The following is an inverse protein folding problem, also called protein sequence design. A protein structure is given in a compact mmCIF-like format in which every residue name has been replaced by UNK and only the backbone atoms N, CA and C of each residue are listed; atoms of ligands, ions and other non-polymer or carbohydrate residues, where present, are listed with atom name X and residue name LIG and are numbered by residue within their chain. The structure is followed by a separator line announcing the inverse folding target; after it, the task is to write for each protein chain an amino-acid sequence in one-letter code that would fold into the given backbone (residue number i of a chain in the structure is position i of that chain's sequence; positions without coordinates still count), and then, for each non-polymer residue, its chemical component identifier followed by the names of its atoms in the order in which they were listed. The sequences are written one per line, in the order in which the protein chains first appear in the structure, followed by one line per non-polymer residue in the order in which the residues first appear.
data_IF_402374431941
#
_entry.id   IF_402374431941
#
_cell.length_a   1.000
_cell.length_b   1.000
_cell.length_c   1.000
_cell.angle_alpha   90.00
_cell.angle_beta   90.00
_cell.angle_gamma   90.00
#
_symmetry.space_group_name_H-M   'P 1'
#
loop_
_entity.id
_entity.type
_entity.pdbx_description
1 polymer ?
#
# COMPACT_ATOMS: atom_id res chain seq x y z
N UNK A 1 11.82 25.01 5.32
CA UNK A 1 11.53 23.97 6.23
C UNK A 1 12.54 22.84 5.83
N UNK A 2 13.53 22.67 7.05
CA UNK A 2 14.23 21.29 6.71
C UNK A 2 13.95 20.40 6.70
N UNK A 3 13.51 19.06 5.74
CA UNK A 3 12.81 18.09 5.80
C UNK A 3 14.26 16.93 5.22
N UNK A 4 14.25 15.95 5.87
CA UNK A 4 14.85 14.75 5.90
C UNK A 4 14.11 13.55 4.76
N UNK A 5 14.10 12.97 3.82
CA UNK A 5 13.17 12.05 3.37
C UNK A 5 13.72 11.11 3.25
N UNK A 6 13.93 9.68 3.96
CA UNK A 6 14.42 8.84 4.29
C UNK A 6 13.82 7.51 3.17
N UNK A 7 14.21 6.79 2.51
CA UNK A 7 14.70 5.20 1.93
C UNK A 7 13.24 5.43 1.43
N UNK A 8 12.54 3.85 0.89
CA UNK A 8 11.40 4.22 -0.03
C UNK A 8 11.51 3.94 -1.40
N UNK A 9 10.93 3.63 -1.93
CA UNK A 9 10.74 3.13 -3.78
C UNK A 9 10.33 4.84 -4.57
N UNK A 10 10.18 4.78 -5.55
CA UNK A 10 9.87 5.90 -6.22
C UNK A 10 8.91 7.17 -5.97
N UNK A 11 8.18 6.54 -5.01
CA UNK A 11 6.78 7.73 -4.63
C UNK A 11 8.13 8.26 -3.66
N UNK A 12 9.58 8.09 -3.08
CA UNK A 12 10.07 9.09 -2.05
C UNK A 12 10.85 9.99 -3.29
N UNK A 13 11.38 9.59 -4.40
CA UNK A 13 11.83 10.22 -5.16
C UNK A 13 10.76 11.43 -5.38
N UNK A 14 9.88 10.95 -5.97
CA UNK A 14 8.62 12.16 -6.54
C UNK A 14 8.12 12.60 -5.48
N UNK A 15 8.11 12.50 -3.90
CA UNK A 15 7.62 13.22 -3.14
C UNK A 15 8.63 14.51 -2.53
N UNK A 16 10.04 14.21 -3.01
CA UNK A 16 11.41 14.99 -3.13
C UNK A 16 11.46 16.03 -3.67
N UNK A 17 11.00 15.86 -4.84
CA UNK A 17 10.11 16.89 -6.06
C UNK A 17 9.54 18.01 -5.62
N UNK A 18 8.19 17.07 -4.99
CA UNK A 18 7.17 17.52 -4.62
C UNK A 18 7.05 18.88 -3.33
N UNK A 19 8.03 18.21 -2.41
CA UNK A 19 8.50 19.11 -1.13
C UNK A 19 9.41 20.24 -1.67
N UNK A 20 10.57 19.99 -2.75
CA UNK A 20 11.24 21.16 -3.55
C UNK A 20 10.36 21.93 -4.38
N UNK A 21 9.68 21.85 -4.83
CA UNK A 21 8.72 22.76 -5.60
C UNK A 21 8.05 23.58 -4.70
N UNK A 22 7.47 23.00 -2.98
CA UNK A 22 6.86 23.63 -2.51
C UNK A 22 7.66 24.87 -1.61
N UNK A 23 8.91 24.57 -2.08
CA UNK A 23 9.83 25.65 -1.19
C UNK A 23 10.69 25.60 0.29
N UNK A 24 10.84 24.08 0.50
CA UNK A 24 11.39 23.27 1.25
C UNK A 24 12.46 22.78 1.12
N UNK A 25 13.91 23.04 1.78
CA UNK A 25 15.27 22.48 1.89
C UNK A 25 15.10 20.97 2.31
N UNK A 26 15.08 20.11 0.74
CA UNK A 26 14.95 18.95 1.09
C UNK A 26 16.06 18.20 0.93
N UNK A 27 16.88 17.24 2.14
CA UNK A 27 17.65 15.94 2.01
C UNK A 27 17.15 14.89 1.13
N UNK A 28 17.64 13.17 0.97
CA UNK A 28 17.09 12.37 0.86
C UNK A 28 18.62 11.36 1.25
N UNK A 29 18.07 10.29 1.86
CA UNK A 29 18.81 9.59 2.82
C UNK A 29 18.31 8.15 2.19
N UNK A 30 19.48 7.23 1.95
CA UNK A 30 18.73 5.68 1.28
C UNK A 30 17.86 6.01 0.26
N UNK A 31 18.16 6.73 -0.87
CA UNK A 31 17.55 6.81 -2.10
C UNK A 31 18.71 6.94 -3.07
N UNK A 32 19.63 6.76 -2.97
CA UNK A 32 20.55 6.69 -4.33
C UNK A 32 20.66 6.38 -5.29
N UNK A 33 19.96 5.12 -5.78
CA UNK A 33 19.31 4.70 -7.02
C UNK A 33 18.13 5.22 -7.47
N UNK A 34 17.58 6.32 -6.83
CA UNK A 34 16.33 6.85 -7.17
C UNK A 34 16.64 8.39 -8.05
N UNK A 35 16.02 8.76 -8.92
CA UNK A 35 15.75 10.26 -10.12
C UNK A 35 15.82 11.13 -8.92
N UNK A 36 16.27 11.71 -8.02
CA UNK A 36 15.90 13.35 -7.49
C UNK A 36 16.32 14.45 -8.24
N UNK A 37 15.02 15.33 -7.74
CA UNK A 37 15.61 16.44 -8.55
C UNK A 37 17.03 17.01 -8.31
N UNK A 38 17.06 17.96 -8.51
CA UNK A 38 18.65 18.80 -8.57
C UNK A 38 18.46 19.83 -7.45
N UNK A 39 17.40 20.39 -6.63
CA UNK A 39 17.05 20.87 -5.74
C UNK A 39 17.34 20.29 -4.43
N UNK A 40 16.68 18.58 -4.70
CA UNK A 40 17.11 17.82 -3.20
C UNK A 40 18.68 17.11 -3.28
N UNK A 41 19.25 17.85 -1.96
CA UNK A 41 20.42 16.88 -1.96
C UNK A 41 20.20 15.68 -1.15
N UNK A 42 21.00 14.72 -2.14
CA UNK A 42 21.35 13.29 -1.47
C UNK A 42 22.24 12.95 -0.42
N UNK A 43 22.26 12.64 0.59
CA UNK A 43 23.21 12.69 1.85
C UNK A 43 23.66 11.27 2.25
N UNK A 44 24.78 11.03 2.84
CA UNK A 44 25.52 9.34 2.95
C UNK A 44 25.18 9.29 4.22
N UNK A 45 24.87 9.81 5.23
CA UNK A 45 24.32 9.85 6.51
C UNK A 45 23.04 10.33 7.51
N UNK A 46 22.22 10.22 8.60
CA UNK A 46 21.66 11.14 8.95
C UNK A 46 21.84 12.24 9.59
N UNK A 47 21.11 13.42 9.30
CA UNK A 47 21.19 14.65 9.41
C UNK A 47 20.07 15.17 10.47
N UNK A 48 20.68 16.50 11.21
CA UNK A 48 19.55 17.02 12.04
C UNK A 48 18.48 17.55 11.03
N UNK A 49 16.95 17.46 11.66
CA UNK A 49 16.19 18.16 10.16
C UNK A 49 15.15 18.50 11.31
N UNK A 50 13.89 19.61 11.04
CA UNK A 50 13.25 19.83 11.56
C UNK A 50 11.48 18.61 11.48
N UNK A 51 11.84 17.91 9.96
CA UNK A 51 10.86 17.05 10.12
C UNK A 51 11.20 15.76 9.23
N UNK A 52 11.25 14.65 9.58
CA UNK A 52 11.87 13.19 8.88
C UNK A 52 10.88 12.60 8.37
N UNK A 53 10.94 12.02 7.34
CA UNK A 53 9.43 11.47 6.48
C UNK A 53 10.33 10.48 6.06
N UNK A 54 9.78 9.02 6.76
CA UNK A 54 9.57 7.85 6.56
C UNK A 54 8.78 6.93 5.54
N UNK A 55 9.58 6.02 4.91
CA UNK A 55 8.04 5.49 3.68
C UNK A 55 6.87 4.63 4.05
N UNK A 56 6.58 3.73 3.46
CA UNK A 56 5.63 2.98 3.68
C UNK A 56 5.19 1.48 2.97
N UNK A 57 5.55 0.83 4.41
CA UNK A 57 5.84 0.65 5.46
C UNK A 57 7.45 1.48 5.76
N UNK A 58 7.87 1.54 6.68
CA UNK A 58 8.79 2.38 7.06
C UNK A 58 9.51 1.59 7.59
N UNK A 59 9.74 0.28 7.81
CA UNK A 59 10.49 -0.83 8.37
C UNK A 59 10.34 -1.66 7.21
N UNK A 60 11.02 -2.77 6.69
CA UNK A 60 11.09 -3.93 5.74
C UNK A 60 11.49 -5.20 6.64
N UNK A 61 11.94 -5.04 7.74
CA UNK A 61 11.59 -6.15 8.69
C UNK A 61 10.64 -6.26 9.99
N UNK A 62 10.20 -7.32 11.01
CA UNK A 62 9.12 -7.29 11.75
C UNK A 62 9.66 -6.80 13.01
N UNK A 63 11.03 -6.26 13.24
CA UNK A 63 11.63 -5.82 14.54
C UNK A 63 12.22 -4.33 14.27
N UNK A 64 11.19 -3.49 13.38
CA UNK A 64 11.34 -2.15 13.09
C UNK A 64 13.16 -1.56 13.58
N UNK A 65 13.69 -2.06 12.70
CA UNK A 65 15.21 -2.07 13.04
C UNK A 65 16.03 -1.36 11.49
N UNK A 66 15.48 -2.02 10.61
CA UNK A 66 15.91 -1.49 9.17
C UNK A 66 15.27 -0.61 8.53
N UNK A 67 15.32 0.22 8.01
CA UNK A 67 14.33 1.19 6.98
C UNK A 67 14.19 0.54 6.04
N UNK A 68 13.02 0.43 5.60
CA UNK A 68 12.51 0.05 4.22
C UNK A 68 13.03 1.02 3.02
N UNK A 69 14.21 0.76 2.22
CA UNK A 69 15.52 1.50 1.60
C UNK A 69 15.55 0.86 0.02
N UNK A 70 14.31 0.31 -1.02
CA UNK A 70 15.24 -1.01 -1.78
C UNK A 70 15.56 0.07 -2.84
N UNK A 71 15.47 1.40 -3.01
CA UNK A 71 16.30 1.91 -3.45
C UNK A 71 17.65 2.37 -2.81
N UNK A 72 18.38 2.64 -2.00
CA UNK A 72 19.30 2.52 -1.05
C UNK A 72 20.49 1.67 -1.23
N UNK A 73 21.68 1.70 -1.20
CA UNK A 73 22.77 1.10 -1.30
C UNK A 73 22.99 0.18 -0.20
N UNK A 74 22.99 0.70 0.97
CA UNK A 74 23.44 0.28 2.35
C UNK A 74 21.66 0.28 3.00
N UNK A 75 21.87 -0.75 4.17
CA UNK A 75 20.94 -1.11 5.39
C UNK A 75 21.16 0.31 6.18
N UNK A 76 20.16 0.85 6.78
CA UNK A 76 19.99 2.34 7.63
C UNK A 76 19.58 1.85 8.79
N UNK A 77 20.03 1.64 9.74
CA UNK A 77 18.75 1.55 11.31
C UNK A 77 17.97 3.05 11.25
N UNK A 78 16.93 2.80 11.98
CA UNK A 78 16.26 3.34 12.42
C UNK A 78 16.40 4.13 13.34
N UNK A 79 17.17 3.80 14.34
CA UNK A 79 17.31 3.91 15.43
C UNK A 79 18.54 5.56 15.06
N UNK A 80 19.22 5.49 13.74
CA UNK A 80 20.25 6.54 13.65
C UNK A 80 19.80 7.48 13.00
N UNK A 81 19.02 7.07 12.21
CA UNK A 81 17.59 8.57 11.97
C UNK A 81 16.81 9.24 12.74
N UNK A 82 16.54 8.69 13.79
CA UNK A 82 16.19 8.94 15.20
C UNK A 82 17.18 9.67 15.95
N UNK A 83 18.43 9.66 16.38
CA UNK A 83 18.80 10.35 16.58
C UNK A 83 19.87 11.14 16.27
N UNK A 84 19.87 11.23 14.58
CA UNK A 84 20.26 12.44 14.16
C UNK A 84 19.05 13.21 14.10
N UNK A 85 18.11 13.06 14.20
CA UNK A 85 16.54 14.57 14.04
C UNK A 85 17.23 15.40 14.65
N UNK A 86 17.43 14.75 16.07
CA UNK A 86 17.19 15.42 17.29
C UNK A 86 15.88 16.15 18.25
N UNK A 87 16.03 16.38 19.47
CA UNK A 87 15.00 16.68 20.18
C UNK A 87 13.85 17.65 19.61
N UNK A 88 12.63 17.25 19.44
CA UNK A 88 11.46 18.28 19.07
C UNK A 88 11.22 17.95 17.93
N UNK A 89 11.61 17.56 16.94
CA UNK A 89 11.89 16.99 15.43
C UNK A 89 10.44 16.25 15.32
N UNK A 90 9.92 16.50 14.41
CA UNK A 90 8.09 15.40 13.51
C UNK A 90 8.63 14.72 12.83
N UNK A 91 8.89 13.27 13.38
CA UNK A 91 8.86 12.07 12.18
C UNK A 91 7.37 11.69 11.50
N UNK A 92 7.41 11.68 10.77
CA UNK A 92 5.73 11.33 9.78
C UNK A 92 6.38 10.08 8.93
N UNK A 93 5.18 9.38 9.27
CA UNK A 93 5.82 7.85 8.17
C UNK A 93 4.55 7.39 8.20
N UNK A 94 4.71 6.00 6.94
CA UNK A 94 3.44 4.85 6.98
C UNK A 94 3.62 3.96 7.37
N UNK A 95 2.63 3.41 8.01
CA UNK A 95 2.59 2.09 8.90
C UNK A 95 3.91 2.05 9.98
N UNK A 96 3.72 3.40 10.67
CA UNK A 96 4.24 2.72 11.60
C UNK A 96 4.16 2.10 12.76
N UNK A 97 5.68 1.38 13.51
CA UNK A 97 5.13 0.05 14.14
C UNK A 97 5.69 1.44 16.02
N UNK A 98 5.08 0.22 16.93
CA UNK A 98 4.93 0.81 18.43
C UNK A 98 6.81 0.98 18.55
N UNK A 99 7.33 0.18 18.06
CA UNK A 99 8.80 0.67 18.83
C UNK A 99 9.29 1.52 18.13
N UNK A 100 8.90 2.08 16.66
CA UNK A 100 9.57 3.65 16.27
C UNK A 100 8.96 4.73 16.80
N UNK A 101 7.73 4.23 17.54
CA UNK A 101 6.86 5.32 18.00
C UNK A 101 7.25 6.09 19.25
N UNK A 102 7.56 4.75 19.85
CA UNK A 102 8.48 4.90 21.26
C UNK A 102 9.92 4.98 21.43
N UNK A 103 10.51 5.03 20.24
CA UNK A 103 11.81 5.19 20.16
C UNK A 103 12.35 6.78 19.94
N UNK A 104 10.92 7.29 18.83
CA UNK A 104 10.80 8.90 18.57
C UNK A 104 10.18 9.21 19.85
N UNK A 105 9.22 9.44 20.79
CA UNK A 105 9.01 9.63 22.25
C UNK A 105 10.15 9.67 22.71
N UNK A 106 11.16 8.73 23.25
CA UNK A 106 11.58 8.60 24.00
C UNK A 106 13.17 9.48 23.71
N UNK A 107 13.21 10.01 22.47
CA UNK A 107 13.90 10.95 21.83
C UNK A 107 13.03 12.75 22.01
N UNK A 108 12.16 12.81 22.40
CA UNK A 108 11.35 14.03 22.96
C UNK A 108 11.29 14.47 21.35
N UNK A 109 10.66 13.72 20.23
CA UNK A 109 10.48 13.60 19.05
C UNK A 109 8.36 13.39 18.81
N UNK A 110 8.05 13.92 18.08
CA UNK A 110 6.47 14.31 17.81
C UNK A 110 6.28 13.02 16.62
N UNK A 111 5.62 12.29 16.73
CA UNK A 111 5.55 11.20 15.48
C UNK A 111 4.01 11.25 15.29
N UNK A 112 3.50 11.12 13.48
CA UNK A 112 2.31 10.93 13.03
C UNK A 112 2.89 10.21 11.79
N UNK A 113 1.35 9.42 11.53
CA UNK A 113 1.33 8.18 10.84
C UNK A 113 0.24 8.78 10.05
N UNK A 114 0.58 8.73 8.41
CA UNK A 114 -0.74 8.99 7.61
C UNK A 114 -1.30 8.46 6.91
N UNK A 115 -1.41 6.70 7.14
CA UNK A 115 -1.72 5.48 6.88
C UNK A 115 -3.12 5.79 8.34
N UNK A 116 -3.12 6.15 8.96
CA UNK A 116 -4.48 6.95 10.04
C UNK A 116 -5.18 7.82 8.85
N UNK A 117 -4.78 8.58 8.00
CA UNK A 117 -5.78 9.80 7.65
C UNK A 117 -6.45 9.15 7.16
N UNK A 118 -7.68 9.71 6.73
CA UNK A 118 -9.05 9.24 5.96
C UNK A 118 -8.76 8.95 4.59
N UNK A 119 -8.11 10.43 4.19
CA UNK A 119 -8.08 10.98 2.65
C UNK A 119 -7.16 10.39 2.14
N UNK A 120 -5.69 10.28 2.79
CA UNK A 120 -4.59 9.13 2.32
C UNK A 120 -5.34 7.82 2.31
N UNK A 121 -5.55 7.00 3.11
CA UNK A 121 -6.14 5.68 2.33
C UNK A 121 -7.24 5.16 1.60
N UNK A 122 -7.58 6.58 1.45
CA UNK A 122 -8.74 6.65 0.56
C UNK A 122 -8.46 6.78 -0.67
N UNK A 123 -7.51 7.93 -1.16
CA UNK A 123 -6.68 8.13 -2.59
C UNK A 123 -5.45 6.71 -2.67
N UNK A 124 -4.75 6.02 -1.68
CA UNK A 124 -3.91 4.93 -1.31
C UNK A 124 -4.73 3.78 -2.37
N UNK A 125 -5.95 3.34 -1.62
CA UNK A 125 -7.01 2.59 -2.22
C UNK A 125 -7.70 2.61 -3.84
N UNK A 126 -7.87 3.93 -4.03
CA UNK A 126 -7.82 4.01 -5.59
C UNK A 126 -6.60 3.64 -6.43
N UNK A 127 -5.49 4.43 -6.18
CA UNK A 127 -4.46 3.64 -6.54
C UNK A 127 -3.90 2.36 -6.57
N UNK A 128 -4.30 1.59 -5.60
CA UNK A 128 -3.94 -0.01 -5.44
C UNK A 128 -4.87 -0.61 -5.87
N UNK A 129 -6.16 -0.32 -5.92
CA UNK A 129 -7.38 -0.76 -6.96
C UNK A 129 -6.67 -0.93 -8.70
N UNK A 130 -6.49 0.68 -9.11
CA UNK A 130 -6.10 0.55 -10.89
C UNK A 130 -4.48 -0.43 -10.45
N UNK A 131 -3.63 -0.41 -10.01
CA UNK A 131 -2.80 -1.75 -9.84
C UNK A 131 -3.30 -2.81 -9.69
N UNK A 132 -3.84 -2.72 -9.43
CA UNK A 132 -5.17 -4.37 -9.16
C UNK A 132 -5.56 -4.86 -10.60
N UNK A 133 -6.08 -3.82 -11.20
CA UNK A 133 -6.73 -3.97 -12.70
C UNK A 133 -5.62 -4.49 -13.78
N UNK A 134 -4.52 -3.62 -13.28
CA UNK A 134 -3.44 -3.18 -14.34
C UNK A 134 -3.26 -5.27 -14.41
N UNK A 135 -2.95 -5.03 -13.17
CA UNK A 135 -1.99 -6.63 -13.55
C UNK A 135 -3.25 -7.91 -13.62
N UNK A 136 -4.44 -7.51 -13.18
CA UNK A 136 -5.62 -8.32 -13.81
C UNK A 136 -5.23 -8.66 -15.84
N UNK A 137 -5.24 -7.57 -15.86
CA UNK A 137 -5.11 -7.30 -17.97
C UNK A 137 -4.03 -8.02 -18.09
N UNK A 138 -2.86 -7.52 -17.84
CA UNK A 138 -1.74 -8.04 -17.92
C UNK A 138 -0.86 -9.54 -17.93
N UNK A 139 -2.50 -10.20 -16.91
CA UNK A 139 -2.08 -11.91 -16.97
C UNK A 139 -3.34 -12.75 -17.44
N UNK A 140 -4.06 -12.12 -18.26
CA UNK A 140 -5.06 -12.11 -19.08
C UNK A 140 -4.15 -12.51 -20.45
N UNK A 141 -5.00 -13.18 -21.18
CA UNK A 141 -4.97 -13.37 -22.69
C UNK A 141 -6.75 -13.01 -23.05
N UNK A 142 -7.26 -12.74 -22.55
CA UNK A 142 -8.54 -12.49 -22.43
C UNK A 142 -9.18 -10.80 -22.51
N UNK A 143 -10.47 -10.08 -22.90
CA UNK A 143 -10.71 -8.80 -22.57
C UNK A 143 -11.00 -9.52 -21.07
N UNK A 144 -11.49 -8.04 -20.53
CA UNK A 144 -12.07 -8.10 -19.35
C UNK A 144 -13.89 -8.10 -19.53
N UNK A 145 -14.11 -7.94 -20.42
CA UNK A 145 -15.64 -8.18 -20.70
C UNK A 145 -15.89 -9.50 -20.56
N UNK A 146 -14.83 -10.20 -20.95
CA UNK A 146 -15.30 -12.00 -20.92
C UNK A 146 -14.42 -12.79 -19.59
N UNK A 147 -14.11 -11.87 -18.85
CA UNK A 147 -14.13 -12.40 -17.35
C UNK A 147 -14.67 -11.94 -16.23
N UNK A 148 -14.74 -13.49 -15.60
CA UNK A 148 -15.59 -13.72 -14.13
C UNK A 148 -14.51 -13.33 -13.30
N UNK A 149 -14.55 -12.21 -12.10
CA UNK A 149 -13.84 -11.97 -11.34
C UNK A 149 -14.23 -11.84 -10.13
N UNK A 150 -13.93 -12.97 -8.73
CA UNK A 150 -14.45 -12.95 -7.47
C UNK A 150 -13.40 -11.92 -6.80
N UNK A 151 -13.93 -10.78 -6.12
CA UNK A 151 -13.32 -10.24 -5.48
C UNK A 151 -13.47 -10.80 -3.83
N UNK A 152 -12.56 -10.40 -3.27
CA UNK A 152 -13.11 -11.07 -1.90
C UNK A 152 -12.72 -9.53 -0.76
N UNK A 153 -13.66 -9.25 0.19
CA UNK A 153 -13.48 -8.24 0.91
C UNK A 153 -14.05 -7.23 0.39
N UNK A 154 -14.77 -6.42 1.57
CA UNK A 154 -15.79 -4.84 1.19
C UNK A 154 -15.28 -4.18 1.35
N UNK A 155 -14.06 -4.18 1.66
CA UNK A 155 -12.97 -2.74 1.82
C UNK A 155 -12.74 -1.54 1.35
N UNK A 156 -12.04 -0.53 1.78
CA UNK A 156 -11.87 0.86 0.73
C UNK A 156 -11.24 0.16 -0.86
N UNK A 157 -10.08 -0.87 -0.87
CA UNK A 157 -9.84 -1.46 -2.07
C UNK A 157 -11.09 -2.02 -2.91
N UNK A 158 -11.45 -3.03 -1.83
CA UNK A 158 -13.03 -4.39 -2.32
C UNK A 158 -13.92 -3.45 -3.53
N UNK A 159 -14.38 -2.26 -2.47
CA UNK A 159 -15.58 -1.55 -3.44
C UNK A 159 -14.93 -1.08 -4.74
N UNK A 160 -13.50 -0.13 -4.55
CA UNK A 160 -12.88 0.47 -6.02
C UNK A 160 -13.03 -0.45 -6.90
N UNK A 161 -12.32 -1.78 -6.56
CA UNK A 161 -12.39 -2.87 -7.35
C UNK A 161 -13.56 -3.01 -8.16
N UNK A 162 -14.25 -3.54 -7.46
CA UNK A 162 -15.85 -3.62 -7.96
C UNK A 162 -16.29 -3.00 -8.71
N UNK A 163 -16.07 -1.28 -8.54
CA UNK A 163 -16.49 -0.60 -9.57
C UNK A 163 -15.80 -0.33 -10.66
N UNK A 164 -14.66 -0.32 -10.47
CA UNK A 164 -13.87 -0.51 -12.02
C UNK A 164 -13.70 -1.69 -12.71
N UNK A 165 -13.92 -2.56 -12.40
CA UNK A 165 -13.46 -3.96 -12.84
C UNK A 165 -15.08 -4.17 -13.51
N UNK A 166 -16.37 -3.68 -12.99
CA UNK A 166 -17.53 -3.32 -13.52
C UNK A 166 -17.39 -2.71 -14.79
N UNK A 167 -16.80 -1.08 -14.56
CA UNK A 167 -16.88 -0.61 -15.57
C UNK A 167 -16.42 -0.84 -16.43
N UNK A 168 -15.03 -1.67 -16.76
CA UNK A 168 -14.63 -2.25 -17.97
C UNK A 168 -14.73 -3.42 -18.32
N UNK A 169 -16.51 -3.65 -18.14
CA UNK A 169 -17.36 -4.93 -18.51
C UNK A 169 -17.10 -6.14 -17.89
N UNK A 170 -15.97 -6.50 -16.71
CA UNK A 170 -16.19 -7.72 -15.91
C UNK A 170 -17.17 -7.85 -15.34
N UNK A 171 -17.52 -9.76 -15.36
CA UNK A 171 -18.50 -10.05 -14.58
C UNK A 171 -18.17 -10.22 -13.41
N UNK A 172 -18.13 -9.11 -12.03
CA UNK A 172 -17.93 -9.08 -10.51
C UNK A 172 -18.54 -9.75 -9.92
N UNK A 173 -18.26 -10.65 -8.53
CA UNK A 173 -19.17 -11.25 -7.75
C UNK A 173 -18.46 -10.82 -6.48
N UNK A 174 -18.74 -10.06 -5.49
CA UNK A 174 -18.21 -10.22 -3.72
C UNK A 174 -17.89 -11.35 -3.66
N UNK A 175 -17.23 -11.77 -2.54
CA UNK A 175 -17.03 -12.65 -1.66
C UNK A 175 -16.90 -11.74 -0.45
N UNK A 176 -17.60 -11.96 1.07
CA UNK A 176 -17.39 -11.86 1.96
C UNK A 176 -18.45 -12.86 3.24
N UNK A 177 -17.38 -12.46 4.48
CA UNK A 177 -18.05 -13.38 5.71
C UNK A 177 -19.56 -12.48 6.36
N UNK A 178 -18.88 -10.73 5.94
CA UNK A 178 -19.75 -10.10 7.13
C UNK A 178 -21.01 -10.49 5.82
N UNK A 179 -22.25 -10.26 6.52
CA UNK A 179 -23.68 -10.48 5.78
C UNK A 179 -24.25 -9.20 5.16
N UNK A 180 -23.79 -7.56 6.26
CA UNK A 180 -23.99 -6.38 5.78
C UNK A 180 -23.30 -5.63 4.45
N UNK A 181 -22.06 -6.36 4.40
CA UNK A 181 -21.55 -6.19 3.32
C UNK A 181 -22.08 -6.34 1.99
N UNK A 182 -22.19 -7.93 1.91
CA UNK A 182 -23.07 -8.67 1.09
C UNK A 182 -24.78 -8.03 0.94
N UNK A 183 -25.37 -7.96 1.80
CA UNK A 183 -26.43 -7.41 1.22
C UNK A 183 -26.30 -5.51 0.74
N UNK A 184 -25.10 -4.93 1.04
CA UNK A 184 -24.96 -3.46 0.29
C UNK A 184 -24.58 -3.83 -1.40
N UNK A 185 -23.65 -4.99 -1.46
CA UNK A 185 -22.87 -5.20 -2.24
C UNK A 185 -24.30 -5.32 -3.48
N UNK A 186 -25.44 -6.17 -3.29
CA UNK A 186 -26.52 -6.61 -3.77
C UNK A 186 -27.42 -5.36 -4.06
N UNK A 187 -27.44 -4.12 -3.12
CA UNK A 187 -28.33 -3.12 -3.29
C UNK A 187 -27.75 -2.15 -4.09
N UNK A 188 -26.62 -2.61 -4.50
CA UNK A 188 -25.53 -2.00 -5.43
C UNK A 188 -25.63 -2.43 -6.74
N UNK A 189 -26.02 -3.51 -7.05
CA UNK A 189 -26.28 -4.59 -8.02
C UNK A 189 -25.28 -5.23 -8.48
N UNK A 190 -24.53 -5.78 -7.22
CA UNK A 190 -23.08 -6.53 -7.29
C UNK A 190 -23.50 -8.51 -6.81
N UNK A 191 -24.00 -9.36 -7.96
CA UNK A 191 -23.98 -11.03 -6.91
C UNK A 191 -22.80 -10.27 -5.78
N UNK A 192 -23.11 -11.56 -5.00
CA UNK A 192 -22.40 -11.48 -3.36
C UNK A 192 -22.78 -13.51 -3.37
N UNK A 193 -21.75 -13.72 -2.87
CA UNK A 193 -21.32 -14.98 -2.23
C UNK A 193 -20.72 -14.83 -0.84
N UNK A 194 -21.42 -15.88 0.26
CA UNK A 194 -20.44 -16.40 1.63
C UNK A 194 -19.63 -16.65 1.33
N UNK A 195 -18.74 -17.13 2.29
CA UNK A 195 -17.21 -18.10 1.91
C UNK A 195 -18.01 -19.36 1.86
N UNK A 196 -19.34 -19.90 2.30
CA UNK A 196 -19.25 -21.58 2.65
C UNK A 196 -21.09 -21.49 1.50
N UNK A 197 -20.22 -21.11 -0.10
CA UNK A 197 -21.43 -20.81 -1.08
C UNK A 197 -21.58 -21.96 -1.92
N UNK A 198 -20.67 -23.19 -1.58
CA UNK A 198 -20.38 -24.12 -2.30
C UNK A 198 -19.48 -24.37 -3.58
N UNK A 199 -18.28 -25.15 -3.69
CA UNK A 199 -17.41 -25.32 -4.52
C UNK A 199 -17.79 -25.36 -5.77
N UNK A 200 -19.30 -25.54 -6.54
CA UNK A 200 -19.59 -25.67 -7.73
C UNK A 200 -19.84 -23.92 -8.62
N UNK A 201 -20.03 -22.93 -7.51
CA UNK A 201 -20.24 -21.73 -7.76
C UNK A 201 -18.51 -21.02 -8.14
N UNK A 202 -17.71 -21.73 -7.14
CA UNK A 202 -16.12 -21.11 -7.60
C UNK A 202 -15.81 -21.25 -8.81
N UNK A 203 -15.80 -22.82 -9.78
CA UNK A 203 -15.49 -22.76 -10.38
C UNK A 203 -15.69 -21.94 -11.81
N UNK A 204 -16.79 -21.14 -11.67
CA UNK A 204 -16.87 -20.49 -12.64
C UNK A 204 -16.03 -19.05 -12.44
N UNK A 205 -15.37 -18.86 -11.88
CA UNK A 205 -14.32 -17.63 -11.47
C UNK A 205 -12.86 -17.89 -12.68
N UNK A 206 -12.44 -16.87 -13.23
CA UNK A 206 -11.52 -16.81 -14.48
C UNK A 206 -10.34 -16.39 -13.34
N UNK A 207 -10.87 -15.35 -12.02
CA UNK A 207 -9.83 -14.47 -11.46
C UNK A 207 -10.25 -14.57 -9.92
N UNK A 208 -9.52 -14.46 -8.87
CA UNK A 208 -9.55 -14.18 -7.47
C UNK A 208 -8.86 -13.11 -7.66
N UNK A 209 -9.59 -11.86 -6.61
CA UNK A 209 -8.51 -10.68 -6.12
C UNK A 209 -8.58 -10.60 -4.61
N UNK A 210 -7.86 -11.16 -3.63
CA UNK A 210 -8.22 -11.29 -2.22
C UNK A 210 -7.27 -9.80 -2.02
N UNK A 211 -8.09 -8.69 -0.93
CA UNK A 211 -8.35 -7.34 -0.32
C UNK A 211 -8.42 -7.84 1.45
N UNK A 212 -9.00 -9.33 1.61
CA UNK A 212 -9.49 -9.18 3.41
C UNK A 212 -8.05 -9.65 3.99
N UNK A 213 -7.02 -9.63 4.87
CA UNK A 213 -6.07 -9.60 5.55
C UNK A 213 -6.34 -10.74 6.64
N UNK A 214 -7.71 -11.23 6.37
CA UNK A 214 -7.53 -12.93 7.05
C UNK A 214 -8.29 -13.96 6.27
N UNK A 215 -8.18 -15.42 6.38
CA UNK A 215 -8.34 -16.35 5.42
C UNK A 215 -10.08 -16.35 5.08
N UNK A 216 -10.87 -15.91 4.21
CA UNK A 216 -12.00 -15.81 3.75
C UNK A 216 -12.52 -16.99 3.11
N UNK A 217 -11.54 -18.09 2.80
CA UNK A 217 -11.75 -19.15 1.51
C UNK A 217 -11.17 -21.00 2.45
N UNK A 218 -11.42 -21.56 2.73
CA UNK A 218 -11.28 -22.66 3.02
C UNK A 218 -10.42 -23.69 2.46
N UNK A 219 -11.39 -23.76 0.43
CA UNK A 219 -11.31 -25.12 0.14
C UNK A 219 -10.90 -24.35 -1.36
N UNK A 220 -9.38 -24.05 -1.32
CA UNK A 220 -9.05 -23.86 -2.90
C UNK A 220 -9.30 -24.41 -4.24
N UNK A 221 -9.04 -25.89 -3.63
CA UNK A 221 -9.55 -26.83 -4.61
C UNK A 221 -10.54 -26.71 -5.18
N UNK A 222 -11.64 -25.92 -5.04
CA UNK A 222 -13.00 -25.56 -5.56
C UNK A 222 -12.65 -24.79 -6.95
N UNK A 223 -11.55 -24.19 -6.75
CA UNK A 223 -11.96 -23.16 -8.08
C UNK A 223 -11.08 -23.90 -9.10
N UNK A 224 -11.23 -23.78 -10.18
CA UNK A 224 -10.69 -24.26 -11.51
C UNK A 224 -9.65 -24.40 -11.48
N UNK A 225 -8.91 -25.22 -12.32
CA UNK A 225 -7.45 -25.49 -12.96
C UNK A 225 -7.18 -24.04 -13.87
N UNK A 226 -6.02 -23.46 -13.42
CA UNK A 226 -5.02 -22.45 -13.79
C UNK A 226 -6.22 -21.13 -13.46
N UNK A 227 -7.03 -21.28 -12.76
CA UNK A 227 -7.74 -19.64 -11.98
C UNK A 227 -6.68 -18.87 -11.34
N UNK A 228 -6.14 -17.54 -11.78
CA UNK A 228 -5.27 -16.51 -11.25
C UNK A 228 -6.08 -16.23 -10.14
N UNK A 229 -4.88 -16.36 -9.13
CA UNK A 229 -5.48 -15.50 -7.22
C UNK A 229 -4.27 -14.21 -7.91
N UNK A 230 -4.77 -13.49 -7.22
CA UNK A 230 -3.73 -12.11 -6.65
C UNK A 230 -4.53 -11.85 -5.41
N UNK A 231 -3.13 -11.55 -4.29
CA UNK A 231 -3.43 -11.46 -2.75
C UNK A 231 -2.45 -9.73 -2.73
N UNK A 232 -3.63 -9.24 -2.59
CA UNK A 232 -3.19 -7.85 -2.34
C UNK A 232 -2.76 -7.46 -1.00
N UNK A 233 -3.98 -8.09 0.00
CA UNK A 233 -3.74 -7.85 1.41
C UNK A 233 -2.57 -8.17 1.93
N UNK A 234 -1.68 -7.29 2.98
CA UNK A 234 -0.72 -7.44 3.72
C UNK A 234 -0.64 -8.86 4.27
N UNK A 235 0.33 -9.22 4.54
CA UNK A 235 1.29 -10.26 5.21
C UNK A 235 0.10 -10.41 6.37
N UNK A 236 -0.20 -11.27 7.32
CA UNK A 236 0.14 -13.24 6.43
C UNK A 236 -0.85 -13.40 5.24
N UNK A 237 -1.39 -12.51 5.16
CA UNK A 237 -2.72 -12.46 3.74
C UNK A 237 -3.75 -13.12 4.00
N UNK A 238 -4.77 -13.49 3.38
CA UNK A 238 -6.03 -14.31 3.29
C UNK A 238 -5.85 -15.69 2.64
N UNK A 239 -4.64 -15.74 1.84
CA UNK A 239 -5.06 -17.07 0.99
C UNK A 239 -3.61 -17.53 0.77
N UNK A 240 -3.33 -19.01 1.53
CA UNK A 240 -2.14 -19.46 1.90
C UNK A 240 -1.13 -19.86 -0.06
N UNK A 241 -0.19 -19.30 -0.16
CA UNK A 241 0.05 -19.61 -1.31
C UNK A 241 0.28 -20.68 -1.86
N UNK A 242 0.95 -21.79 -0.73
CA UNK A 242 1.52 -22.91 -1.08
C UNK A 242 0.40 -24.14 -1.25
N UNK A 243 -1.05 -23.52 -0.67
CA UNK A 243 -2.71 -24.01 -0.79
C UNK A 243 -2.93 -24.28 -2.20
N UNK A 244 -2.60 -22.85 -2.67
CA UNK A 244 -3.03 -22.50 -3.84
C UNK A 244 -2.68 -22.51 -4.96
N UNK A 245 -0.79 -22.43 -4.98
CA UNK A 245 -0.15 -23.75 -6.12
C UNK A 245 -0.27 -24.97 -6.16
N UNK A 246 -0.59 -26.01 -4.95
CA UNK A 246 -0.59 -27.16 -4.87
C UNK A 246 -2.28 -27.93 -5.13
N UNK A 247 -3.36 -26.58 -5.20
CA UNK A 247 -5.02 -26.38 -5.31
C UNK A 247 -4.84 -26.43 -7.38
N UNK A 248 -3.36 -26.30 -7.89
CA UNK A 248 -3.63 -25.61 -9.36
C UNK A 248 -3.77 -24.63 -9.87
N UNK A 249 -3.41 -23.62 -8.94
CA UNK A 249 -3.93 -22.40 -9.13
C UNK A 249 -2.74 -20.85 -9.07
N UNK A 250 -2.67 -20.41 -10.24
CA UNK A 250 -1.91 -19.18 -10.50
C UNK A 250 -1.78 -18.37 -9.60
N UNK A 251 -1.19 -18.65 -8.41
CA UNK A 251 -1.19 -17.60 -7.15
C UNK A 251 0.27 -16.55 -8.10
N UNK A 252 -0.38 -15.16 -7.19
CA UNK A 252 0.50 -13.78 -7.28
C UNK A 252 0.51 -13.18 -6.36
N UNK A 253 1.71 -12.81 -5.45
CA UNK A 253 1.21 -11.57 -4.36
C UNK A 253 1.45 -10.62 -5.00
N UNK A 254 0.57 -8.97 -4.31
CA UNK A 254 0.70 -7.71 -5.22
C UNK A 254 1.27 -6.92 -4.37
N UNK A 255 2.17 -6.66 -3.94
CA UNK A 255 2.86 -5.74 -2.68
C UNK A 255 3.42 -4.66 -3.31
N UNK A 256 2.69 -3.41 -2.50
CA UNK A 256 3.35 -2.43 -2.77
C UNK A 256 2.60 -1.95 -4.15
N UNK A 257 1.67 -2.30 -5.19
CA UNK A 257 1.26 -1.97 -5.54
C UNK A 257 1.40 -0.19 -6.39
N UNK A 258 0.84 0.70 -5.20
CA UNK A 258 0.69 1.82 -5.77
C UNK A 258 2.46 2.64 -6.05
N UNK A 259 3.28 2.20 -5.38
CA UNK A 259 4.76 2.18 -5.75
C UNK A 259 5.01 2.26 -6.99
N UNK A 260 4.53 0.67 -7.34
CA UNK A 260 5.25 0.25 -8.58
C UNK A 260 4.77 0.74 -9.75
N UNK A 261 2.94 0.98 -9.66
CA UNK A 261 2.29 1.68 -11.05
C UNK A 261 1.70 3.06 -10.95
N UNK A 262 1.69 3.69 -9.47
CA UNK A 262 1.68 5.15 -9.69
C UNK A 262 2.17 5.63 -9.12
N UNK A 263 3.75 5.62 -9.21
CA UNK A 263 4.10 6.58 -8.20
C UNK A 263 4.17 7.79 -7.80
N UNK A 264 4.01 8.12 -8.74
CA UNK A 264 4.08 9.96 -8.96
C UNK A 264 2.35 9.88 -8.30
N UNK A 265 1.65 9.34 -8.40
CA UNK A 265 0.10 9.51 -8.13
C UNK A 265 0.05 9.36 -6.39
N UNK A 266 1.07 8.33 -6.02
CA UNK A 266 0.74 7.90 -4.96
C UNK A 266 1.81 8.58 -3.79
N UNK A 267 2.65 9.46 -4.56
CA UNK A 267 4.02 10.85 -3.82
C UNK A 267 2.98 11.37 -3.59
N UNK A 268 1.57 11.92 -4.54
CA UNK A 268 1.17 13.22 -4.38
C UNK A 268 0.26 13.01 -3.26
N UNK A 269 -0.26 11.67 -3.03
CA UNK A 269 -1.44 11.54 -2.10
C UNK A 269 -0.55 11.54 -0.17
N UNK A 270 0.99 11.17 -0.98
CA UNK A 270 1.85 11.62 0.44
C UNK A 270 2.21 12.86 0.93
N UNK A 271 2.90 13.55 -0.19
CA UNK A 271 2.42 14.86 -0.22
C UNK A 271 1.28 15.93 0.42
N UNK A 272 0.18 15.65 -0.05
CA UNK A 272 -0.68 16.15 0.63
C UNK A 272 -0.79 15.63 2.03
N UNK A 273 -0.88 14.94 2.40
CA UNK A 273 -1.14 14.20 3.89
C UNK A 273 -0.18 14.90 4.77
N UNK A 274 1.47 14.69 4.27
CA UNK A 274 2.58 15.22 4.94
C UNK A 274 2.26 16.86 5.19
N UNK A 275 1.21 17.69 4.15
CA UNK A 275 1.43 19.20 3.87
C UNK A 275 0.09 19.07 5.27
N UNK A 276 -0.47 18.55 5.34
CA UNK A 276 -1.89 18.71 6.15
C UNK A 276 -1.02 18.39 7.72
N UNK A 277 -0.73 17.33 7.71
CA UNK A 277 0.51 16.95 9.19
C UNK A 277 0.76 18.70 9.92
N UNK A 278 1.71 19.31 8.71
CA UNK A 278 2.62 20.04 8.89
C UNK A 278 1.82 21.36 9.15
N UNK A 279 0.77 21.81 8.80
CA UNK A 279 -0.37 22.88 9.13
C UNK A 279 -1.20 22.79 10.66
N UNK A 280 -1.23 21.03 10.44
CA UNK A 280 -1.66 20.65 11.97
C UNK A 280 -1.06 20.70 13.37
N UNK A 281 0.44 20.87 12.98
CA UNK A 281 1.67 20.83 13.46
C UNK A 281 2.39 22.79 13.70
N UNK A 282 1.14 23.76 12.87
CA UNK A 282 1.75 24.97 13.27
C UNK A 282 3.31 25.31 12.78
N UNK A 283 3.53 24.70 11.68
CA UNK A 283 4.93 24.63 11.71
C UNK A 283 5.31 25.24 9.73
N UNK A 284 3.79 25.78 9.30
CA UNK A 284 3.39 26.18 8.00
C UNK A 284 3.77 27.66 7.95
N UNK A 285 3.74 28.55 9.33
CA UNK A 285 3.69 29.74 9.55
C UNK A 285 5.29 30.25 9.33
#
# INVERSE_FOLDING_TARGET
MKILVCGGDERSAHLCRALCEAGHEVAALCLENAALPPECRLVNAPERAQVVILPVPACRDTQGELLNAPLGVSPCPTADILDAAGEGALVIGGRLDERITRAAHERGQRVRDYMLMPEFTAKNAAVTAEGAVCRLMEASDAALCDESVLVIGWGRIGKLLMQKLAALGASVCLMSSNADSRAMAQALGYPSLAPNCGSQLLQGFDAVINTAPAPVISELCAFREGCRIFELASAPGGIDAHEAVSAGLKYTALPALPGKYAPRSAARAVFCAVTEILKESGEND
#
